data_IF_252278686254
#
_entry.id   IF_252278686254
#
_cell.length_a   1.000
_cell.length_b   1.000
_cell.length_c   1.000
_cell.angle_alpha   90.00
_cell.angle_beta   90.00
_cell.angle_gamma   90.00
#
_symmetry.space_group_name_H-M   'P 1'
#
loop_
_entity.id
_entity.type
_entity.pdbx_description
1 polymer ?
#
# COMPACT_ATOMS: atom_id res chain seq x y z
N UNK A 1 6.91 8.41 19.86
CA UNK A 1 7.60 7.74 18.64
C UNK A 1 9.08 7.91 18.53
N UNK A 2 9.29 8.95 18.43
CA UNK A 2 10.74 8.66 17.78
C UNK A 2 11.54 8.43 19.36
N UNK A 3 10.82 9.24 20.58
CA UNK A 3 11.91 9.13 21.88
C UNK A 3 11.88 7.52 22.61
N UNK A 4 10.94 6.85 22.42
CA UNK A 4 10.46 5.90 22.90
C UNK A 4 10.19 4.18 22.15
N UNK A 5 10.07 4.45 21.02
CA UNK A 5 9.85 3.61 20.30
C UNK A 5 10.85 3.08 19.09
N UNK A 6 11.10 4.12 17.90
CA UNK A 6 11.64 4.41 16.83
C UNK A 6 12.15 5.95 16.88
N UNK A 7 13.37 5.79 17.34
CA UNK A 7 14.83 6.85 17.46
C UNK A 7 15.27 7.30 16.12
N UNK A 8 14.92 8.46 15.76
CA UNK A 8 15.04 8.60 14.23
C UNK A 8 14.93 8.03 12.85
N UNK A 9 13.42 7.44 13.09
CA UNK A 9 12.43 7.22 12.44
C UNK A 9 11.45 8.68 11.97
N UNK A 10 11.76 8.91 10.57
CA UNK A 10 10.69 9.53 9.80
C UNK A 10 9.76 8.60 9.43
N UNK A 11 8.38 8.45 10.22
CA UNK A 11 7.87 7.72 9.48
C UNK A 11 5.92 8.10 8.72
N UNK A 12 6.78 9.91 8.35
CA UNK A 12 5.57 10.26 7.27
C UNK A 12 6.37 10.44 6.20
N UNK A 13 6.98 10.07 5.42
CA UNK A 13 7.73 10.36 3.93
C UNK A 13 6.30 9.95 3.35
N UNK A 14 5.90 11.80 2.56
CA UNK A 14 4.61 11.48 2.09
C UNK A 14 4.96 10.82 0.42
N UNK A 15 3.89 10.16 0.21
CA UNK A 15 3.63 9.57 -1.18
C UNK A 15 4.66 9.99 -2.06
N UNK A 16 4.46 11.22 -2.65
CA UNK A 16 5.16 12.43 -3.63
C UNK A 16 6.60 12.10 -3.37
N UNK A 17 6.90 12.54 -1.97
CA UNK A 17 8.35 12.56 -1.74
C UNK A 17 9.19 11.35 -2.45
N UNK A 18 8.36 9.78 -2.02
CA UNK A 18 9.14 8.42 -2.11
C UNK A 18 8.74 8.20 -4.03
N UNK A 19 7.99 8.64 -4.24
CA UNK A 19 7.61 8.96 -6.18
C UNK A 19 8.78 9.44 -6.40
N UNK A 20 8.89 10.35 -6.32
CA UNK A 20 10.29 11.38 -6.56
C UNK A 20 11.89 10.89 -6.50
N UNK A 21 11.74 10.48 -5.63
CA UNK A 21 12.93 9.66 -5.02
C UNK A 21 13.25 8.60 -5.97
N UNK A 22 12.26 7.58 -6.74
CA UNK A 22 12.50 6.67 -7.37
C UNK A 22 12.26 6.88 -8.81
N UNK A 23 11.71 7.78 -8.72
CA UNK A 23 11.83 8.61 -10.42
C UNK A 23 12.96 9.24 -10.85
N UNK A 24 13.59 10.06 -9.77
CA UNK A 24 15.13 10.50 -9.73
C UNK A 24 16.05 9.24 -9.55
N UNK A 25 15.85 8.11 -9.00
CA UNK A 25 16.46 6.84 -9.67
C UNK A 25 16.40 5.92 -10.45
N UNK A 26 15.96 6.34 -11.86
CA UNK A 26 15.81 5.61 -12.85
C UNK A 26 14.72 4.69 -12.84
N UNK A 27 13.71 4.65 -11.97
CA UNK A 27 12.32 3.57 -11.87
C UNK A 27 11.35 4.18 -12.28
N UNK A 28 10.43 3.31 -13.27
CA UNK A 28 9.16 3.61 -13.64
C UNK A 28 8.34 3.27 -12.57
N UNK A 29 7.47 3.80 -11.85
CA UNK A 29 5.80 2.84 -11.04
C UNK A 29 4.92 2.30 -12.15
N UNK A 30 4.79 1.36 -11.93
CA UNK A 30 3.55 0.53 -12.81
C UNK A 30 2.50 0.19 -11.59
N UNK A 31 2.02 0.67 -10.55
CA UNK A 31 1.57 0.34 -9.62
C UNK A 31 2.01 1.19 -8.03
N UNK A 32 0.97 1.18 -7.33
CA UNK A 32 1.01 1.51 -5.67
C UNK A 32 -0.29 1.41 -5.34
N UNK A 33 -0.39 0.10 -4.23
CA UNK A 33 -1.43 -0.32 -3.70
C UNK A 33 -1.59 0.80 -2.37
N UNK A 34 -2.61 0.84 -2.01
CA UNK A 34 -2.97 1.64 -0.43
C UNK A 34 -3.12 0.71 0.56
N UNK A 35 -2.29 0.12 1.13
CA UNK A 35 -2.52 -0.76 2.62
C UNK A 35 -2.67 -0.52 3.64
N UNK A 36 -2.41 0.47 4.04
CA UNK A 36 -3.27 1.15 5.51
C UNK A 36 -4.09 0.42 6.43
N UNK A 37 -5.21 -0.08 5.39
CA UNK A 37 -6.24 -0.34 6.45
C UNK A 37 -5.68 -1.91 6.91
N UNK A 38 -4.74 -2.66 6.15
CA UNK A 38 -4.54 -3.95 6.54
C UNK A 38 -3.32 -3.86 7.99
N UNK A 39 -2.76 -2.88 7.65
CA UNK A 39 -1.90 -2.34 8.62
C UNK A 39 -2.34 -2.27 10.17
N UNK A 40 -3.86 -1.26 9.95
CA UNK A 40 -4.18 -1.48 11.12
C UNK A 40 -4.53 -2.72 11.98
N UNK A 41 -5.67 -3.55 11.15
CA UNK A 41 -5.81 -4.78 11.26
C UNK A 41 -4.76 -5.60 11.87
N UNK A 42 -3.07 -5.68 11.63
CA UNK A 42 -2.39 -5.86 12.19
C UNK A 42 -2.19 -5.25 13.25
N UNK A 43 -2.09 -4.72 13.53
CA UNK A 43 -1.85 -3.84 14.68
C UNK A 43 -2.72 -3.84 15.93
N UNK A 44 -4.36 -3.98 15.40
CA UNK A 44 -5.00 -4.18 15.91
C UNK A 44 -4.80 -5.52 17.06
N UNK A 45 -4.48 -6.50 15.93
CA UNK A 45 -4.14 -8.11 16.58
C UNK A 45 -3.08 -8.12 17.64
N UNK A 46 -1.83 -7.37 17.48
CA UNK A 46 -0.83 -7.03 18.09
C UNK A 46 -1.04 -6.28 18.98
N UNK A 47 -2.06 -5.25 19.44
CA UNK A 47 -2.57 -4.75 20.50
C UNK A 47 -3.18 -5.52 21.77
N UNK A 48 -4.26 -6.31 21.16
CA UNK A 48 -4.65 -7.71 21.66
C UNK A 48 -4.25 -8.52 22.40
N UNK A 49 -3.32 -9.12 21.79
CA UNK A 49 -2.25 -9.63 22.39
C UNK A 49 -1.54 -9.13 23.33
N UNK A 50 -0.62 -7.97 23.26
CA UNK A 50 -0.24 -7.18 24.16
C UNK A 50 -1.09 -6.89 25.46
N UNK A 51 -2.32 -6.60 25.15
CA UNK A 51 -3.56 -6.44 26.70
C UNK A 51 -3.48 -7.93 27.27
N UNK A 52 -3.60 -9.09 26.13
CA UNK A 52 -3.95 -10.17 27.02
C UNK A 52 -2.81 -10.83 27.70
N UNK A 53 -1.52 -10.25 27.32
CA UNK A 53 -0.07 -10.82 28.29
C UNK A 53 0.53 -10.14 29.07
N UNK A 54 -0.42 -8.73 29.50
CA UNK A 54 -0.16 -7.48 30.44
C UNK A 54 0.55 -8.28 31.37
N UNK A 55 0.49 -9.50 32.28
CA UNK A 55 1.05 -9.65 33.19
C UNK A 55 2.81 -9.96 33.41
N UNK A 56 2.70 -10.70 32.29
CA UNK A 56 3.85 -11.39 31.80
C UNK A 56 5.27 -10.23 31.31
N UNK A 57 4.37 -9.17 30.38
CA UNK A 57 4.89 -7.98 29.94
C UNK A 57 5.51 -7.18 30.85
N UNK A 58 4.62 -7.35 31.79
CA UNK A 58 5.09 -5.81 33.38
C UNK A 58 5.98 -6.66 34.07
N UNK A 59 5.94 -8.27 34.20
CA UNK A 59 7.20 -8.59 35.33
C UNK A 59 7.97 -8.71 34.56
N UNK A 60 8.41 -9.11 33.08
CA UNK A 60 9.78 -8.55 32.28
C UNK A 60 10.19 -7.32 32.09
N UNK A 61 9.26 -6.06 31.64
CA UNK A 61 9.68 -5.03 30.97
C UNK A 61 9.33 -4.18 31.90
N UNK A 62 8.15 -4.19 33.24
CA UNK A 62 8.31 -3.19 33.83
C UNK A 62 6.65 -2.21 33.59
N UNK A 63 5.99 -1.89 34.14
CA UNK A 63 4.43 -0.64 33.97
C UNK A 63 4.77 0.45 33.40
N UNK A 64 6.25 0.98 32.99
CA UNK A 64 6.49 2.18 32.13
C UNK A 64 6.58 1.62 30.82
N UNK A 65 7.18 0.16 30.56
CA UNK A 65 7.27 -0.26 29.06
C UNK A 65 6.22 -1.08 28.30
N UNK A 66 5.45 -1.13 29.21
CA UNK A 66 3.85 -1.69 29.27
C UNK A 66 2.96 -0.58 28.64
N UNK A 67 3.25 0.20 29.24
CA UNK A 67 1.89 1.39 28.85
C UNK A 67 2.49 2.34 28.01
N UNK A 68 3.67 2.63 27.34
CA UNK A 68 4.10 3.00 26.03
C UNK A 68 4.22 1.84 25.07
N UNK A 69 3.99 1.10 25.20
CA UNK A 69 3.71 -0.15 23.85
C UNK A 69 2.55 0.19 23.83
N UNK A 70 1.72 -0.22 25.17
CA UNK A 70 -0.23 0.57 25.18
C UNK A 70 -0.48 1.28 24.16
N UNK A 71 -0.11 2.13 24.63
CA UNK A 71 -0.53 3.93 23.88
C UNK A 71 -0.07 3.77 22.43
N UNK A 72 1.34 3.09 21.89
CA UNK A 72 2.04 3.20 20.75
C UNK A 72 0.90 2.18 19.61
N UNK A 73 0.71 1.16 20.34
CA UNK A 73 -0.37 -0.01 19.28
C UNK A 73 -1.55 0.88 19.29
N UNK A 74 -2.24 0.95 20.64
CA UNK A 74 -3.46 1.51 20.26
C UNK A 74 -3.86 3.03 19.47
N UNK A 75 -2.47 3.91 19.10
CA UNK A 75 -2.85 4.78 18.30
C UNK A 75 -2.17 4.47 17.22
N UNK A 76 -1.55 3.66 16.49
CA UNK A 76 -0.86 3.11 15.34
C UNK A 76 -2.04 2.44 14.79
N UNK A 77 -3.08 1.81 15.05
CA UNK A 77 -4.33 0.87 15.00
C UNK A 77 -4.94 2.35 14.33
N UNK A 78 -5.27 3.08 14.95
CA UNK A 78 -6.06 4.31 14.46
C UNK A 78 -5.57 5.15 13.53
N UNK A 79 -4.20 5.34 13.23
CA UNK A 79 -4.08 6.34 12.56
C UNK A 79 -3.73 5.71 11.18
N UNK A 80 -3.25 4.39 11.45
CA UNK A 80 -3.07 3.94 9.88
C UNK A 80 -4.59 3.80 8.68
N UNK A 81 -5.47 3.40 9.84
CA UNK A 81 -6.93 3.14 9.36
C UNK A 81 -7.30 4.29 9.12
N UNK A 82 -6.97 5.17 9.19
CA UNK A 82 -7.71 6.78 8.76
C UNK A 82 -7.15 7.29 7.66
N UNK A 83 -5.79 7.11 7.43
CA UNK A 83 -5.02 7.26 6.51
C UNK A 83 -4.14 8.54 6.61
N UNK A 84 -3.99 8.53 8.33
CA UNK A 84 -2.43 9.81 8.19
C UNK A 84 -1.29 9.10 8.24
N UNK A 85 -1.41 7.82 8.62
CA UNK A 85 0.21 7.05 8.51
C UNK A 85 -0.28 5.18 7.76
N UNK A 86 -0.23 5.92 6.64
CA UNK A 86 -0.78 4.64 5.53
C UNK A 86 0.54 3.70 5.08
N UNK A 87 0.63 2.84 4.81
CA UNK A 87 1.78 2.02 4.15
C UNK A 87 1.37 1.44 2.58
N UNK A 88 2.19 1.65 1.87
CA UNK A 88 1.91 1.61 0.34
C UNK A 88 3.11 0.32 -0.25
N UNK A 89 2.77 -0.18 -1.23
CA UNK A 89 3.17 -1.40 -1.83
C UNK A 89 3.51 -0.65 -3.12
N UNK A 90 4.72 -0.27 -4.22
CA UNK A 90 4.97 -0.10 -4.86
C UNK A 90 5.41 -0.92 -5.54
N UNK A 91 4.93 -1.43 -7.20
CA UNK A 91 5.84 -2.14 -8.03
C UNK A 91 5.99 -1.51 -9.05
N UNK A 92 7.08 -1.41 -9.31
CA UNK A 92 8.12 -0.38 -10.13
C UNK A 92 9.20 -1.44 -11.31
N UNK A 93 9.61 -1.08 -11.82
CA UNK A 93 10.55 -1.09 -13.58
C UNK A 93 11.73 -0.22 -13.49
N UNK A 94 12.71 -0.77 -13.85
CA UNK A 94 13.93 0.37 -14.85
C UNK A 94 13.22 0.99 -16.08
N UNK A 95 13.52 1.95 -15.67
CA UNK A 95 13.05 2.78 -17.16
C UNK A 95 14.50 2.54 -18.12
N UNK A 96 14.50 1.78 -18.75
CA UNK A 96 15.15 1.87 -19.86
C UNK A 96 14.38 1.16 -20.97
N UNK A 97 14.95 1.45 -22.43
CA UNK A 97 14.36 0.90 -23.48
C UNK A 97 14.24 -0.23 -23.60
N UNK A 98 15.33 -1.36 -23.15
CA UNK A 98 15.03 -2.82 -23.23
C UNK A 98 13.47 -3.32 -22.30
N UNK A 99 13.00 -2.47 -21.42
CA UNK A 99 11.96 -2.85 -21.01
C UNK A 99 10.88 -2.56 -21.62
N UNK A 100 10.54 -4.10 -22.23
CA UNK A 100 9.22 -4.12 -22.70
C UNK A 100 7.76 -4.17 -22.16
N UNK A 101 7.62 -3.28 -21.95
CA UNK A 101 6.17 -2.42 -21.37
C UNK A 101 5.08 -3.49 -21.55
N UNK A 102 4.64 -3.68 -22.55
CA UNK A 102 3.09 -4.54 -23.29
C UNK A 102 3.59 -6.18 -22.48
N UNK A 103 4.94 -6.43 -21.42
CA UNK A 103 4.64 -7.63 -21.00
C UNK A 103 4.38 -7.70 -20.06
N UNK A 104 4.58 -6.52 -19.43
CA UNK A 104 3.84 -6.18 -17.72
C UNK A 104 1.96 -6.02 -18.16
N UNK A 105 1.71 -5.88 -19.08
CA UNK A 105 -0.27 -5.93 -18.92
C UNK A 105 -0.93 -6.68 -17.94
N UNK A 106 -0.25 -7.81 -18.07
CA UNK A 106 -0.69 -9.23 -17.84
C UNK A 106 -1.19 -9.00 -16.20
N UNK A 107 0.39 -8.32 -15.11
CA UNK A 107 0.16 -8.01 -13.86
C UNK A 107 -0.80 -6.63 -13.51
N UNK A 108 -1.22 -6.05 -14.65
CA UNK A 108 -2.17 -4.97 -14.23
C UNK A 108 -3.49 -5.38 -13.65
N UNK A 109 -3.60 -5.92 -12.24
CA UNK A 109 -4.70 -6.53 -11.59
C UNK A 109 -5.74 -5.32 -11.47
N UNK A 110 -5.58 -4.60 -11.03
CA UNK A 110 -6.45 -3.26 -11.33
C UNK A 110 -7.07 -2.62 -12.22
N UNK A 111 -6.71 -2.87 -13.59
CA UNK A 111 -6.75 -2.54 -14.80
C UNK A 111 -8.15 -3.65 -15.08
N UNK A 112 -7.33 -4.99 -14.67
CA UNK A 112 -8.29 -5.95 -15.28
C UNK A 112 -9.85 -6.36 -14.40
N UNK A 113 -9.45 -5.91 -13.26
CA UNK A 113 -10.94 -5.74 -12.93
C UNK A 113 -11.74 -4.93 -13.22
N UNK A 114 -11.17 -3.43 -13.60
CA UNK A 114 -12.01 -2.50 -14.23
C UNK A 114 -12.58 -2.42 -15.51
N UNK A 115 -11.80 -3.03 -16.14
CA UNK A 115 -12.20 -4.11 -17.24
C UNK A 115 -13.40 -4.74 -17.42
N UNK A 116 -13.64 -5.67 -16.47
CA UNK A 116 -14.24 -6.78 -16.59
C UNK A 116 -15.72 -5.95 -15.74
N UNK A 117 -15.58 -5.29 -14.97
CA UNK A 117 -16.70 -4.20 -14.38
C UNK A 117 -17.27 -3.70 -15.63
N UNK A 118 -16.45 -3.15 -16.32
CA UNK A 118 -16.95 -2.19 -17.64
C UNK A 118 -17.98 -3.41 -18.40
N UNK A 119 -17.42 -4.19 -19.26
CA UNK A 119 -17.97 -5.36 -19.64
C UNK A 119 -19.08 -5.77 -18.96
N UNK A 120 -19.33 -5.74 -18.17
CA UNK A 120 -20.70 -6.41 -17.40
C UNK A 120 -21.51 -5.63 -17.15
N UNK A 121 -21.20 -4.31 -16.61
CA UNK A 121 -22.20 -2.87 -16.00
C UNK A 121 -22.62 -2.01 -17.50
N UNK A 122 -21.40 -2.10 -18.48
CA UNK A 122 -22.01 -1.47 -19.69
C UNK A 122 -22.28 -2.09 -21.04
N UNK A 123 -21.03 -3.24 -20.93
CA UNK A 123 -21.04 -3.62 -22.37
C UNK A 123 -21.66 -5.38 -22.89
N UNK A 124 -23.30 -5.08 -21.13
CA UNK A 124 -24.02 -6.30 -21.31
C UNK A 124 -23.00 -7.65 -21.61
N UNK A 125 -21.95 -7.46 -20.82
CA UNK A 125 -21.21 -9.07 -21.12
C UNK A 125 -20.39 -9.07 -22.59
N UNK A 126 -20.30 -8.42 -23.02
CA UNK A 126 -19.87 -7.96 -24.11
C UNK A 126 -18.17 -6.55 -24.15
N UNK A 127 -17.22 -7.00 -25.00
CA UNK A 127 -16.16 -5.90 -24.73
C UNK A 127 -16.66 -5.04 -25.79
N UNK A 128 -16.84 -3.52 -25.48
CA UNK A 128 -17.52 -2.52 -26.70
C UNK A 128 -15.89 -2.57 -27.39
N UNK A 129 -16.34 -2.85 -28.56
CA UNK A 129 -14.93 -2.32 -29.52
C UNK A 129 -14.98 -0.96 -30.04
N UNK A 130 -14.16 0.26 -29.92
CA UNK A 130 -14.03 0.78 -30.94
C UNK A 130 -14.15 0.65 -32.01
N UNK A 131 -15.17 1.27 -32.67
CA UNK A 131 -15.17 1.36 -34.37
C UNK A 131 -13.81 2.04 -35.78
N UNK A 132 -12.70 1.00 -35.22
CA UNK A 132 -11.81 1.43 -36.32
C UNK A 132 -12.05 1.31 -37.80
N UNK A 133 -12.22 2.26 -38.53
CA UNK A 133 -12.58 2.31 -39.89
C UNK A 133 -11.63 1.42 -40.86
N UNK A 134 -12.21 0.68 -41.29
CA UNK A 134 -10.90 0.09 -42.42
C UNK A 134 -10.26 1.13 -42.64
N UNK A 135 -8.83 0.29 -42.81
CA UNK A 135 -7.96 1.31 -43.64
C UNK A 135 -8.27 0.87 -44.84
N UNK A 136 -8.31 1.50 -45.91
CA UNK A 136 -8.34 1.41 -47.32
C UNK A 136 -7.15 1.31 -47.98
N UNK A 137 -6.73 -0.41 -48.30
CA UNK A 137 -5.62 -0.70 -49.09
C UNK A 137 -4.94 0.23 -49.99
N UNK A 138 -4.54 1.17 -50.10
CA UNK A 138 -4.28 1.59 -51.52
C UNK A 138 -2.48 0.84 -51.82
#
# INVERSE_FOLDING_TARGET
>A
MNKYIFPGADARTPLGFVVDKLEGAGFEIKGIDTVGVHYSATLWRWYRNWLGNREKVEAKYGKKWFRIWEFFLAYSTIISRQGSATCYQITMVKNINSTHRVEGIPTQFGLSGARTAAIENVGKGTLLTANVPATEKH
#
